data_IF_725705856919
#
_entry.id   IF_725705856919
#
_cell.length_a   1.000
_cell.length_b   1.000
_cell.length_c   1.000
_cell.angle_alpha   90.00
_cell.angle_beta   90.00
_cell.angle_gamma   90.00
#
_symmetry.space_group_name_H-M   'P 1'
#
loop_
_entity.id
_entity.type
_entity.pdbx_description
1 polymer ?
#
# COMPACT_ATOMS: atom_id res chain seq x y z
N UNK A 1 -18.95 30.07 -32.86
CA UNK A 1 -17.94 29.76 -31.51
C UNK A 1 -16.80 28.97 -32.34
N UNK A 2 -15.45 29.59 -32.79
CA UNK A 2 -14.58 29.00 -33.06
C UNK A 2 -13.60 27.91 -32.23
N UNK A 3 -14.44 26.64 -32.04
CA UNK A 3 -13.29 25.74 -30.85
C UNK A 3 -11.69 25.72 -31.63
N UNK A 4 -11.00 26.85 -30.27
CA UNK A 4 -9.68 26.77 -31.09
C UNK A 4 -9.04 25.10 -31.07
N UNK A 5 -9.17 25.07 -32.15
CA UNK A 5 -8.44 23.68 -32.22
C UNK A 5 -7.02 23.50 -32.04
N UNK A 6 -6.54 22.94 -30.48
CA UNK A 6 -5.54 22.41 -29.41
C UNK A 6 -4.19 22.15 -30.84
N UNK A 7 -3.28 22.62 -30.36
CA UNK A 7 -2.23 22.49 -32.01
C UNK A 7 -1.86 20.52 -31.67
N UNK A 8 -1.42 20.30 -32.52
CA UNK A 8 -1.32 18.60 -32.42
C UNK A 8 -0.07 18.69 -31.72
N UNK A 9 0.79 19.32 -31.05
CA UNK A 9 1.91 19.20 -30.14
C UNK A 9 1.85 19.14 -28.77
N UNK A 10 0.32 19.42 -28.62
CA UNK A 10 -0.21 19.53 -27.16
C UNK A 10 -0.94 18.43 -26.93
N UNK A 11 -1.01 17.53 -27.75
CA UNK A 11 -1.74 16.31 -27.21
C UNK A 11 -0.35 14.95 -27.34
N UNK A 12 -0.51 14.27 -26.57
CA UNK A 12 0.20 13.15 -26.61
C UNK A 12 -0.18 11.83 -26.02
N UNK A 13 0.23 10.38 -26.31
CA UNK A 13 -0.68 9.45 -25.37
C UNK A 13 -0.25 8.94 -24.41
N UNK A 14 -0.75 9.29 -23.39
CA UNK A 14 -0.36 8.95 -22.04
C UNK A 14 -1.22 8.28 -21.00
N UNK A 15 -0.47 7.68 -20.21
CA UNK A 15 -1.89 7.08 -18.90
C UNK A 15 -1.67 8.14 -17.82
N UNK A 16 -2.89 8.07 -17.53
CA UNK A 16 -3.83 8.42 -16.29
C UNK A 16 -4.58 7.78 -15.37
N UNK A 17 -4.23 8.01 -14.70
CA UNK A 17 -5.20 7.34 -13.04
C UNK A 17 -6.97 7.79 -13.24
N UNK A 18 -7.21 6.86 -13.38
CA UNK A 18 -9.13 7.66 -13.13
C UNK A 18 -9.72 6.37 -12.42
N UNK A 19 -11.08 6.88 -12.10
CA UNK A 19 -11.81 5.97 -11.63
C UNK A 19 -12.93 5.33 -12.61
N UNK A 20 -13.18 3.68 -12.65
CA UNK A 20 -13.50 2.98 -13.46
C UNK A 20 -14.47 2.45 -12.80
N UNK A 21 -15.72 2.48 -13.97
CA UNK A 21 -17.42 1.48 -13.50
C UNK A 21 -17.23 0.44 -14.72
N UNK A 22 -16.95 -0.72 -13.90
CA UNK A 22 -17.35 -1.78 -14.76
C UNK A 22 -18.53 -2.39 -15.53
N UNK A 23 -19.57 -1.50 -14.77
CA UNK A 23 -20.82 -1.89 -15.00
C UNK A 23 -21.00 -0.99 -15.66
N UNK A 24 -20.91 0.38 -15.58
CA UNK A 24 -21.24 1.36 -17.02
C UNK A 24 -19.97 1.01 -18.34
N UNK A 25 -18.91 0.50 -18.04
CA UNK A 25 -18.54 0.48 -18.85
C UNK A 25 -16.68 1.63 -19.13
N UNK A 26 -17.10 2.41 -18.25
CA UNK A 26 -16.25 3.81 -18.40
C UNK A 26 -15.98 4.04 -17.76
N UNK A 27 -14.60 5.21 -17.82
CA UNK A 27 -14.05 6.11 -16.68
C UNK A 27 -15.26 7.23 -16.31
N UNK A 28 -15.01 7.56 -14.81
CA UNK A 28 -15.89 8.56 -14.07
C UNK A 28 -15.14 9.50 -14.15
N UNK A 29 -15.45 10.59 -14.21
CA UNK A 29 -15.29 11.85 -14.19
C UNK A 29 -15.44 12.52 -12.50
N UNK A 30 -14.56 13.33 -12.25
CA UNK A 30 -14.91 14.03 -10.70
C UNK A 30 -16.10 14.98 -10.87
N UNK A 31 -16.87 14.96 -12.21
CA UNK A 31 -17.89 15.61 -11.52
C UNK A 31 -19.06 14.51 -11.07
N UNK A 32 -19.43 13.17 -12.28
CA UNK A 32 -20.05 12.36 -11.67
C UNK A 32 -19.65 12.34 -10.51
N UNK A 33 -18.60 12.17 -9.54
CA UNK A 33 -18.19 11.33 -8.75
C UNK A 33 -18.36 12.17 -7.61
N UNK A 34 -19.10 13.32 -7.90
CA UNK A 34 -19.01 14.61 -7.09
C UNK A 34 -20.55 14.89 -6.67
N UNK A 35 -21.45 13.90 -7.57
CA UNK A 35 -23.20 13.93 -7.26
C UNK A 35 -23.35 13.63 -6.04
N UNK A 36 -24.76 14.73 -5.59
CA UNK A 36 -25.53 13.82 -4.34
C UNK A 36 -25.48 12.21 -4.69
N UNK A 37 -25.51 11.50 -3.22
CA UNK A 37 -25.67 10.32 -3.25
C UNK A 37 -24.77 8.82 -4.22
N UNK A 38 -23.58 9.93 -4.59
CA UNK A 38 -22.79 8.51 -4.95
C UNK A 38 -21.35 7.84 -4.26
N UNK A 39 -21.98 8.75 -2.80
CA UNK A 39 -21.32 7.95 -1.78
C UNK A 39 -22.51 7.50 -0.97
N UNK A 40 -21.67 6.06 -0.64
CA UNK A 40 -22.64 5.54 0.72
C UNK A 40 -21.73 4.55 1.83
N UNK A 41 -21.75 4.55 3.08
CA UNK A 41 -21.38 4.45 4.27
C UNK A 41 -21.52 2.60 4.11
N UNK A 42 -20.83 1.92 4.01
CA UNK A 42 -20.36 0.47 3.60
C UNK A 42 -19.18 -0.15 4.76
N UNK A 43 -19.35 -0.83 5.50
CA UNK A 43 -17.94 -1.78 6.25
C UNK A 43 -17.90 -2.36 5.30
N UNK A 44 -16.17 -2.10 5.33
CA UNK A 44 -15.58 -2.87 4.72
C UNK A 44 -14.32 -3.36 6.03
N UNK A 45 -13.05 -4.21 5.28
CA UNK A 45 -11.96 -5.05 6.23
C UNK A 45 -11.00 -3.91 6.10
N UNK A 46 -10.55 -3.34 6.68
CA UNK A 46 -9.19 -2.82 6.80
C UNK A 46 -8.06 -3.71 7.34
N UNK A 47 -6.92 -3.50 6.81
CA UNK A 47 -5.61 -3.56 7.06
C UNK A 47 -4.30 -3.29 7.62
N UNK A 48 -3.37 -3.59 8.91
CA UNK A 48 -1.96 -2.59 9.44
C UNK A 48 -1.10 -4.14 8.82
N UNK A 49 -0.75 -3.63 7.86
CA UNK A 49 0.46 -4.35 7.04
C UNK A 49 1.66 -3.89 7.59
N UNK A 50 2.64 -5.04 7.87
CA UNK A 50 4.25 -4.99 8.37
C UNK A 50 5.03 -5.00 7.54
N UNK A 51 5.61 -4.13 6.80
CA UNK A 51 6.94 -4.04 6.03
C UNK A 51 8.09 -3.72 6.46
N UNK A 52 8.88 -5.18 6.66
CA UNK A 52 9.95 -5.46 7.45
C UNK A 52 11.00 -4.33 6.44
N UNK A 53 11.80 -4.00 7.77
CA UNK A 53 12.95 -2.59 7.47
C UNK A 53 14.18 -3.60 6.68
N UNK A 54 14.78 -2.78 5.95
CA UNK A 54 16.11 -3.49 4.99
C UNK A 54 17.46 -3.16 5.69
N UNK A 55 17.55 -1.83 6.26
CA UNK A 55 18.47 -1.12 6.73
C UNK A 55 18.16 -0.11 7.79
N UNK A 56 16.99 -0.88 9.01
CA UNK A 56 17.15 -0.10 10.04
C UNK A 56 17.73 0.58 10.64
N UNK A 57 17.91 1.29 11.65
CA UNK A 57 18.32 2.12 12.47
C UNK A 57 19.00 1.44 13.38
N UNK A 58 20.28 1.31 14.24
CA UNK A 58 21.06 0.75 14.93
C UNK A 58 19.69 0.41 16.67
N UNK A 59 19.05 1.37 16.76
CA UNK A 59 18.29 1.53 17.83
C UNK A 59 17.24 0.54 17.51
N UNK A 60 16.45 0.56 16.00
CA UNK A 60 15.44 -0.34 15.71
C UNK A 60 15.59 -1.99 15.92
N UNK A 61 16.98 -2.02 15.33
CA UNK A 61 17.51 -3.55 14.91
C UNK A 61 18.23 -4.22 16.59
N UNK A 62 17.99 -3.43 17.34
CA UNK A 62 18.13 -3.86 18.77
C UNK A 62 17.11 -5.07 19.41
N UNK A 63 15.62 -5.19 19.17
CA UNK A 63 15.21 -6.13 19.77
C UNK A 63 13.82 -6.59 18.57
N UNK A 64 14.08 -7.83 18.10
CA UNK A 64 13.20 -8.45 17.27
C UNK A 64 13.23 -8.32 15.75
N UNK A 65 12.30 -8.20 14.86
CA UNK A 65 12.64 -7.63 13.26
C UNK A 65 11.85 -6.22 13.41
N UNK A 66 12.10 -5.74 12.73
CA UNK A 66 12.17 -3.75 12.58
C UNK A 66 11.11 -3.91 11.51
N UNK A 67 9.69 -3.57 11.92
CA UNK A 67 8.98 -2.90 10.35
C UNK A 67 8.30 -1.10 10.27
N UNK A 68 7.85 -1.04 9.35
CA UNK A 68 6.84 -0.34 9.19
C UNK A 68 5.81 -0.67 9.40
N UNK A 69 4.33 -0.08 9.91
CA UNK A 69 3.10 -0.39 10.23
C UNK A 69 2.56 0.45 8.96
N UNK A 70 1.89 0.22 8.33
CA UNK A 70 1.16 0.95 7.36
C UNK A 70 -0.63 0.28 7.25
N UNK A 71 -1.30 1.10 7.64
CA UNK A 71 -2.92 1.33 7.35
C UNK A 71 -3.03 0.94 6.00
N UNK A 72 -4.06 0.07 5.47
CA UNK A 72 -5.24 0.50 4.40
C UNK A 72 -6.40 -0.16 4.07
N UNK A 73 -7.18 0.66 3.91
CA UNK A 73 -9.15 0.27 3.62
C UNK A 73 -8.82 -0.42 2.37
N UNK A 74 -7.63 -0.80 1.33
CA UNK A 74 -7.59 -1.08 -0.04
C UNK A 74 -6.91 -2.40 0.36
N UNK A 75 -6.97 -3.66 0.93
CA UNK A 75 -5.70 -4.76 0.91
C UNK A 75 -5.15 -5.34 -0.40
N UNK A 76 -6.47 -5.03 -1.07
CA UNK A 76 -5.91 -5.74 -2.28
C UNK A 76 -4.97 -5.34 -3.35
N UNK A 77 -5.02 -3.50 -2.42
CA UNK A 77 -3.47 -3.12 -3.50
C UNK A 77 -2.00 -3.31 -2.99
N UNK A 78 -2.45 -3.62 -1.98
CA UNK A 78 -1.07 -4.38 -1.47
C UNK A 78 -0.14 -5.33 -2.27
N UNK A 79 -0.38 -6.14 -3.19
CA UNK A 79 0.26 -6.58 -4.18
C UNK A 79 1.24 -5.43 -5.40
N UNK A 80 0.68 -4.33 -5.59
CA UNK A 80 1.24 -3.24 -6.04
C UNK A 80 1.92 -1.80 -5.49
N UNK A 81 2.03 -2.08 -4.13
CA UNK A 81 3.06 -1.27 -3.34
C UNK A 81 4.18 -1.39 -3.85
N UNK A 82 4.79 -0.69 -4.00
CA UNK A 82 6.03 0.25 -4.61
C UNK A 82 6.72 1.25 -3.44
N UNK A 83 6.00 1.89 -2.61
CA UNK A 83 6.58 2.82 -1.70
C UNK A 83 6.38 3.05 -0.17
N UNK A 84 6.09 3.55 0.58
CA UNK A 84 6.10 4.24 1.62
C UNK A 84 5.45 5.30 1.72
N UNK A 85 4.66 5.93 2.37
CA UNK A 85 4.33 7.63 2.43
C UNK A 85 4.49 8.08 3.80
N UNK A 86 5.15 8.80 4.56
CA UNK A 86 5.47 9.72 5.85
C UNK A 86 5.01 11.08 5.47
N UNK A 87 4.16 11.70 6.77
CA UNK A 87 4.04 13.20 6.38
C UNK A 87 5.09 13.67 7.22
N UNK A 88 5.63 14.79 6.49
CA UNK A 88 6.41 15.96 6.55
C UNK A 88 6.71 16.44 8.17
N UNK A 89 5.24 16.63 8.51
CA UNK A 89 5.53 17.42 10.26
C UNK A 89 5.21 16.57 11.32
N UNK A 90 4.50 15.21 10.92
CA UNK A 90 4.18 14.28 11.82
C UNK A 90 5.08 13.49 12.16
N UNK A 91 5.18 13.37 13.74
CA UNK A 91 5.88 12.51 14.60
C UNK A 91 5.76 11.48 14.65
N UNK A 92 6.99 10.39 14.65
CA UNK A 92 7.07 8.76 14.26
C UNK A 92 7.67 8.26 15.92
N UNK A 93 7.19 7.16 15.94
CA UNK A 93 7.95 6.65 17.04
C UNK A 93 8.33 4.86 16.61
N UNK A 94 9.54 4.56 17.44
CA UNK A 94 9.55 3.67 17.25
C UNK A 94 9.61 2.76 18.58
N UNK A 95 8.67 1.33 18.23
CA UNK A 95 8.26 0.55 19.87
C UNK A 95 8.45 -0.40 19.74
N UNK A 96 8.97 -1.31 20.65
CA UNK A 96 8.98 -2.56 20.63
C UNK A 96 8.31 -3.25 21.53
N UNK A 97 8.21 -4.08 21.01
CA UNK A 97 7.01 -5.17 21.35
C UNK A 97 6.87 -6.61 20.74
N UNK A 98 5.52 -7.31 20.83
CA UNK A 98 5.52 -8.38 20.39
C UNK A 98 4.38 -8.38 19.49
N UNK A 99 4.71 -9.49 18.45
CA UNK A 99 3.32 -9.93 17.20
C UNK A 99 2.17 -10.45 18.31
N UNK A 100 1.10 -10.02 18.41
CA UNK A 100 0.13 -10.47 19.34
C UNK A 100 -0.43 -11.78 18.59
N UNK A 101 -0.42 -12.30 17.45
CA UNK A 101 -0.35 -13.26 16.43
C UNK A 101 0.39 -14.56 16.71
N UNK A 102 1.70 -14.37 16.41
CA UNK A 102 2.73 -14.97 16.46
C UNK A 102 4.08 -14.96 17.61
N UNK A 103 3.64 -14.38 18.57
CA UNK A 103 4.50 -13.67 19.74
C UNK A 103 5.74 -13.63 19.84
N UNK A 104 5.84 -13.22 18.68
CA UNK A 104 7.92 -13.23 18.20
C UNK A 104 7.85 -11.92 18.62
N UNK A 105 8.91 -11.40 18.86
CA UNK A 105 9.59 -9.57 19.17
C UNK A 105 9.65 -8.94 17.78
N UNK A 106 9.21 -7.81 17.88
CA UNK A 106 8.76 -7.07 16.65
C UNK A 106 9.62 -5.31 17.09
N UNK A 107 10.41 -4.48 16.38
CA UNK A 107 9.78 -3.37 16.82
C UNK A 107 9.95 -2.77 15.35
N UNK A 108 8.33 -1.59 15.70
CA UNK A 108 7.62 -0.81 14.61
C UNK A 108 7.40 0.16 14.72
N UNK A 109 7.44 1.06 13.65
CA UNK A 109 7.62 2.54 13.42
C UNK A 109 5.95 3.06 12.75
N UNK A 110 5.40 3.68 13.52
CA UNK A 110 4.10 4.39 13.60
C UNK A 110 4.18 5.57 13.89
N UNK A 111 2.95 6.52 13.50
CA UNK A 111 2.90 7.90 14.35
C UNK A 111 2.04 7.64 15.43
N UNK A 112 2.93 8.95 16.38
CA UNK A 112 3.25 8.85 17.31
C UNK A 112 1.81 9.18 18.35
N UNK A 113 1.06 10.15 17.45
CA UNK A 113 -0.36 10.35 17.81
C UNK A 113 -1.21 9.33 17.79
N UNK A 114 -1.19 8.22 17.42
CA UNK A 114 -1.83 7.20 16.89
C UNK A 114 -1.07 5.67 17.79
N UNK A 115 -0.33 5.98 18.75
CA UNK A 115 0.06 4.94 19.35
C UNK A 115 -0.79 4.19 20.30
N UNK A 116 -1.67 5.16 20.90
CA UNK A 116 -2.73 4.67 21.83
C UNK A 116 -3.58 3.82 20.84
N UNK A 117 -3.37 4.37 19.50
CA UNK A 117 -4.51 3.17 18.87
C UNK A 117 -4.51 1.91 18.70
N UNK A 118 -3.07 1.41 18.43
CA UNK A 118 -2.38 0.29 18.55
C UNK A 118 -1.96 -0.41 19.83
N UNK A 119 -1.68 0.51 20.24
CA UNK A 119 -0.99 -0.20 21.85
C UNK A 119 -2.32 0.25 22.93
N UNK A 120 -2.68 -0.74 23.88
CA UNK A 120 -2.97 -0.80 25.03
C UNK A 120 -2.22 0.34 26.20
N UNK A 121 -2.31 1.50 26.60
CA UNK A 121 -1.73 2.29 27.60
C UNK A 121 -1.29 1.79 28.64
N UNK A 122 -2.67 0.91 29.19
CA UNK A 122 -2.28 -0.19 30.48
C UNK A 122 -1.33 -1.29 30.13
N UNK A 123 -0.78 -1.73 28.93
CA UNK A 123 0.73 -2.36 28.77
C UNK A 123 2.10 -1.83 29.01
N UNK A 124 1.73 -0.13 28.47
CA UNK A 124 3.28 0.43 28.80
C UNK A 124 3.94 0.40 29.88
N UNK A 125 3.41 -0.02 31.17
CA UNK A 125 3.97 -0.66 32.51
C UNK A 125 4.53 -1.74 32.68
N UNK A 126 4.32 -2.30 31.91
CA UNK A 126 4.65 -3.92 31.61
C UNK A 126 5.71 -4.07 31.69
N UNK A 127 6.42 -4.99 31.67
CA UNK A 127 8.09 -5.52 31.20
C UNK A 127 8.02 -6.39 30.21
N UNK A 128 8.52 -5.83 28.89
CA UNK A 128 8.74 -6.83 27.70
C UNK A 128 8.99 -8.08 28.00
N UNK A 129 10.05 -8.67 29.24
CA UNK A 129 10.41 -9.72 29.68
C UNK A 129 9.47 -10.51 30.35
N UNK A 130 8.51 -10.38 30.64
CA UNK A 130 7.65 -10.83 31.16
C UNK A 130 6.20 -11.58 30.65
N UNK A 131 6.27 -10.99 29.23
CA UNK A 131 5.08 -11.22 28.08
C UNK A 131 5.51 -12.77 27.83
N UNK A 132 4.28 -13.57 28.01
CA UNK A 132 4.20 -15.31 27.19
C UNK A 132 3.01 -15.10 26.37
N UNK A 133 3.35 -15.71 25.30
CA UNK A 133 2.19 -15.69 24.04
C UNK A 133 1.03 -15.60 24.50
N UNK A 134 0.24 -15.23 23.98
CA UNK A 134 -1.47 -15.43 24.31
C UNK A 134 -1.75 -14.56 25.10
N UNK A 135 -1.42 -14.02 26.39
CA UNK A 135 -1.27 -12.61 27.31
C UNK A 135 -2.25 -11.90 26.28
N UNK A 136 -3.11 -11.31 26.70
CA UNK A 136 -4.05 -10.50 26.18
C UNK A 136 -3.76 -8.77 26.61
N UNK A 137 -2.95 -8.54 26.93
CA UNK A 137 -1.95 -7.57 27.18
C UNK A 137 -0.33 -7.47 26.88
N UNK A 138 0.16 -7.05 25.89
CA UNK A 138 0.98 -7.06 25.14
C UNK A 138 1.58 -6.03 25.18
N UNK A 139 3.21 -6.26 26.25
CA UNK A 139 4.10 -4.93 26.45
C UNK A 139 4.56 -4.27 25.23
N UNK A 140 5.02 -3.04 25.75
CA UNK A 140 5.43 -2.31 24.78
C UNK A 140 5.96 -1.21 25.36
N UNK A 141 7.49 -0.40 24.53
CA UNK A 141 8.41 0.15 25.31
C UNK A 141 8.72 1.23 23.96
N UNK A 142 8.21 2.54 24.00
CA UNK A 142 8.88 3.65 23.19
C UNK A 142 10.36 3.60 23.19
N UNK A 143 10.97 3.35 22.11
CA UNK A 143 12.68 3.12 22.20
C UNK A 143 13.46 5.09 21.60
N UNK A 144 12.71 5.34 20.67
CA UNK A 144 12.88 6.68 19.49
C UNK A 144 12.17 6.82 19.33
N UNK A 145 12.14 8.42 18.89
CA UNK A 145 11.16 9.59 18.18
C UNK A 145 12.06 9.92 16.94
N UNK A 146 11.12 10.13 15.74
CA UNK A 146 12.02 10.61 14.96
C UNK A 146 10.45 11.53 14.15
N UNK A 147 10.75 12.83 13.15
CA UNK A 147 10.49 13.25 12.24
C UNK A 147 10.17 12.46 11.05
N UNK A 148 9.25 12.86 10.22
CA UNK A 148 8.85 12.11 8.72
C UNK A 148 10.09 11.99 8.05
N UNK A 149 11.03 13.71 7.56
CA UNK A 149 12.38 13.58 6.99
C UNK A 149 13.13 12.42 7.08
N UNK A 150 13.32 11.97 8.32
CA UNK A 150 14.17 11.20 8.88
C UNK A 150 14.08 9.76 8.32
N UNK A 151 13.00 9.38 8.12
CA UNK A 151 12.77 8.21 7.74
C UNK A 151 12.72 7.92 6.43
N UNK A 152 13.10 8.99 5.46
CA UNK A 152 12.74 9.27 4.06
C UNK A 152 14.30 8.46 3.57
N UNK A 153 13.90 7.61 2.66
CA UNK A 153 15.18 7.20 2.00
C UNK A 153 15.27 5.07 2.69
N UNK A 154 14.94 5.04 4.32
CA UNK A 154 14.93 3.92 4.20
C UNK A 154 14.24 2.94 3.20
N UNK A 155 14.82 1.95 3.31
CA UNK A 155 14.59 0.73 2.50
C UNK A 155 13.67 -0.09 3.11
N UNK A 156 12.56 -1.21 2.60
CA UNK A 156 11.90 -1.74 3.44
C UNK A 156 12.05 -3.21 2.04
N UNK A 157 11.31 -4.53 2.94
CA UNK A 157 11.49 -6.26 1.95
C UNK A 157 9.88 -5.70 1.04
N UNK A 158 9.74 -6.38 -0.08
CA UNK A 158 8.43 -6.02 -0.69
C UNK A 158 7.68 -6.92 0.36
N UNK A 159 6.37 -6.60 -0.02
CA UNK A 159 5.39 -7.36 1.19
C UNK A 159 4.94 -8.38 0.60
N UNK A 160 5.01 -7.99 0.11
CA UNK A 160 4.04 -9.66 -1.71
C UNK A 160 4.92 -9.18 -3.03
N UNK A 161 6.10 -10.51 -2.80
CA UNK A 161 7.21 -10.24 -4.30
C UNK A 161 6.65 -11.42 -5.29
N UNK A 162 5.71 -11.10 -5.66
CA UNK A 162 5.11 -11.33 -6.89
C UNK A 162 5.81 -11.23 -8.18
N UNK A 163 6.01 -9.68 -8.21
CA UNK A 163 6.11 -9.08 -9.67
C UNK A 163 7.45 -8.19 -9.13
N UNK A 164 8.60 -7.69 -9.72
CA UNK A 164 9.54 -6.70 -9.61
C UNK A 164 9.38 -5.61 -9.95
N UNK A 165 9.03 -4.56 -9.91
CA UNK A 165 8.80 -2.98 -10.31
C UNK A 165 10.15 -2.45 -11.08
N UNK A 166 11.09 -2.74 -10.57
CA UNK A 166 12.59 -2.37 -11.13
C UNK A 166 13.11 -1.39 -9.83
N UNK A 167 14.32 -0.46 -10.09
CA UNK A 167 15.01 -0.58 -9.51
C UNK A 167 14.07 0.74 -8.69
N UNK A 168 14.92 1.72 -7.80
CA UNK A 168 14.41 2.44 -6.64
C UNK A 168 13.23 2.43 -6.21
N UNK A 169 12.35 1.16 -6.26
CA UNK A 169 11.15 0.76 -5.39
C UNK A 169 11.36 0.88 -3.96
N UNK A 170 10.32 0.49 -3.19
CA UNK A 170 10.46 -0.04 -1.41
C UNK A 170 11.33 1.03 -0.91
N UNK A 171 11.36 1.79 -1.03
CA UNK A 171 11.79 2.96 0.38
C UNK A 171 10.55 3.97 0.20
N UNK A 172 10.84 4.45 1.99
CA UNK A 172 9.80 5.73 2.55
C UNK A 172 10.03 6.98 1.45
N UNK A 173 8.94 7.91 1.15
CA UNK A 173 9.16 8.68 0.58
C UNK A 173 8.01 9.79 1.72
N UNK A 174 7.59 11.26 1.22
CA UNK A 174 7.34 12.46 1.95
C UNK A 174 6.22 12.45 0.78
N UNK A 175 4.95 12.77 1.56
CA UNK A 175 3.62 13.42 1.03
C UNK A 175 2.89 14.10 2.31
N UNK A 176 2.03 15.33 1.88
CA UNK A 176 1.91 16.31 2.38
C UNK A 176 0.08 15.91 2.92
N UNK A 177 -0.16 14.97 2.02
CA UNK A 177 -1.56 13.87 2.43
C UNK A 177 -1.24 13.23 3.51
N UNK A 178 -0.71 12.86 4.11
CA UNK A 178 -0.71 11.76 5.14
C UNK A 178 -1.45 12.28 6.39
N UNK A 179 -1.98 11.92 6.92
CA UNK A 179 -2.47 12.40 7.96
C UNK A 179 -2.82 11.32 9.37
N UNK A 180 -2.95 12.04 10.43
CA UNK A 180 -2.89 11.15 12.14
C UNK A 180 -4.13 11.35 12.21
N UNK A 181 -5.49 10.98 12.08
CA UNK A 181 -6.95 10.78 12.25
C UNK A 181 -7.41 9.49 12.43
N UNK A 182 -6.50 8.57 11.30
CA UNK A 182 -6.56 7.21 11.34
C UNK A 182 -5.73 6.61 10.72
N UNK A 183 -5.49 5.44 11.01
CA UNK A 183 -4.85 4.31 10.38
C UNK A 183 -3.31 4.29 11.37
N UNK A 184 -1.84 4.36 10.73
CA UNK A 184 -0.65 4.61 11.24
C UNK A 184 -0.04 5.59 11.27
N UNK A 185 -0.08 6.80 10.40
CA UNK A 185 0.55 7.82 9.68
C UNK A 185 1.29 7.38 8.65
N UNK A 186 1.76 6.25 8.69
CA UNK A 186 2.53 5.84 7.28
C UNK A 186 1.58 5.41 6.14
N UNK A 187 1.45 5.65 4.92
CA UNK A 187 0.41 5.06 3.43
C UNK A 187 1.31 4.67 2.89
N UNK A 188 0.69 3.24 2.34
CA UNK A 188 0.88 2.92 1.41
C UNK A 188 1.17 3.22 -0.07
N UNK A 189 2.07 3.26 -0.84
CA UNK A 189 1.88 3.61 -2.31
C UNK A 189 1.77 2.68 -3.13
N UNK A 190 0.60 2.76 -4.11
CA UNK A 190 0.54 1.61 -5.21
C UNK A 190 -0.01 2.84 -6.51
N UNK A 191 1.16 2.69 -7.06
CA UNK A 191 0.57 4.09 -8.18
C UNK A 191 -0.12 3.78 -9.54
N UNK A 192 -0.12 2.50 -9.35
CA UNK A 192 -1.07 1.91 -10.20
C UNK A 192 -2.45 2.25 -9.92
N UNK A 193 -3.05 1.75 -8.84
CA UNK A 193 -4.15 2.32 -8.36
C UNK A 193 -4.89 3.43 -7.80
N UNK A 194 -4.01 4.35 -6.90
CA UNK A 194 -4.35 5.96 -7.03
C UNK A 194 -3.65 7.06 -7.56
N UNK A 195 -4.59 8.16 -7.98
CA UNK A 195 -4.40 9.29 -8.52
C UNK A 195 -3.08 9.79 -7.72
N UNK A 196 -3.17 9.93 -6.27
CA UNK A 196 -2.43 10.80 -5.62
C UNK A 196 -1.20 10.23 -5.02
N UNK A 197 -1.47 8.99 -5.28
CA UNK A 197 0.03 8.13 -4.95
C UNK A 197 0.71 8.12 -6.55
N UNK A 198 0.30 8.01 -7.67
CA UNK A 198 1.30 7.87 -9.05
C UNK A 198 1.61 9.62 -9.00
N UNK A 199 0.94 10.44 -8.38
CA UNK A 199 1.66 11.99 -8.28
C UNK A 199 2.76 11.72 -7.68
N UNK A 200 2.74 11.20 -6.41
CA UNK A 200 3.74 11.55 -5.50
C UNK A 200 4.50 10.69 -5.62
N UNK A 201 4.60 9.19 -6.13
CA UNK A 201 5.99 8.37 -6.24
C UNK A 201 6.30 8.83 -7.76
N UNK A 202 5.80 9.35 -8.89
CA UNK A 202 6.78 10.22 -10.17
C UNK A 202 7.39 11.34 -9.40
N UNK A 203 6.76 12.25 -8.23
CA UNK A 203 8.00 13.32 -7.74
C UNK A 203 9.09 12.42 -7.42
N UNK A 204 8.88 10.74 -6.28
CA UNK A 204 10.13 10.34 -5.49
C UNK A 204 10.95 9.65 -6.69
N UNK A 205 10.70 9.62 -7.74
CA UNK A 205 11.16 8.62 -8.79
C UNK A 205 10.64 7.11 -8.33
N UNK A 206 9.72 6.89 -7.65
CA UNK A 206 9.61 5.51 -7.60
C UNK A 206 8.54 4.91 -9.26
N UNK A 207 8.99 3.89 -9.58
CA UNK A 207 8.15 3.23 -10.48
C UNK A 207 7.27 2.27 -9.81
N UNK A 208 6.29 2.66 -10.80
CA UNK A 208 4.77 2.17 -11.07
C UNK A 208 5.11 0.10 -10.85
N UNK A 209 4.09 -0.57 -9.93
CA UNK A 209 4.39 -1.34 -10.89
C UNK A 209 3.29 -2.00 -12.01
N UNK A 210 3.61 -2.52 -12.63
CA UNK A 210 2.71 -2.48 -14.09
C UNK A 210 3.10 -4.08 -14.63
N UNK A 211 2.56 -4.70 -15.46
CA UNK A 211 2.70 -6.25 -15.94
C UNK A 211 2.61 -5.19 -17.34
N UNK A 212 3.77 -6.95 -18.30
CA UNK A 212 3.31 -6.48 -19.44
C UNK A 212 2.42 -7.44 -20.19
N UNK A 213 1.44 -7.70 -20.83
CA UNK A 213 0.21 -8.23 -21.64
C UNK A 213 0.93 -9.37 -22.95
N UNK A 214 0.43 -10.23 -23.47
CA UNK A 214 0.78 -10.67 -24.65
C UNK A 214 0.75 -9.74 -25.83
N UNK A 215 -0.09 -8.32 -25.67
CA UNK A 215 0.28 -8.06 -26.33
C UNK A 215 1.18 -6.55 -26.48
N UNK A 216 2.12 -6.78 -25.70
CA UNK A 216 3.38 -6.32 -25.34
C UNK A 216 2.78 -4.64 -24.50
N UNK A 217 1.44 -5.03 -23.96
CA UNK A 217 1.15 -3.23 -23.86
C UNK A 217 1.07 -3.54 -22.00
N UNK A 218 2.02 -2.26 -21.14
CA UNK A 218 1.72 -2.09 -20.30
C UNK A 218 0.63 -1.89 -19.56
N UNK A 219 0.15 -2.50 -18.27
CA UNK A 219 -1.45 -2.60 -17.63
C UNK A 219 -0.96 -2.60 -15.77
N UNK A 220 -1.56 -2.49 -15.21
CA UNK A 220 -1.77 -2.17 -13.75
C UNK A 220 -2.33 -4.08 -13.48
N UNK A 221 -1.95 -4.86 -12.53
CA UNK A 221 -2.15 -6.19 -11.84
C UNK A 221 -3.21 -6.38 -12.31
N UNK A 222 -4.46 -5.79 -12.34
CA UNK A 222 -6.03 -6.11 -12.47
C UNK A 222 -6.40 -5.53 -13.90
N UNK A 223 -7.48 -5.83 -14.63
CA UNK A 223 -7.73 -5.96 -15.51
C UNK A 223 -8.86 -4.96 -15.31
N UNK A 224 -10.08 -4.20 -16.58
CA UNK A 224 -10.92 -3.78 -16.28
C UNK A 224 -12.12 -3.98 -15.85
N UNK A 225 -12.08 -5.19 -15.49
CA UNK A 225 -12.70 -6.11 -14.49
C UNK A 225 -12.62 -6.08 -13.15
N UNK A 226 -11.69 -5.71 -12.39
CA UNK A 226 -10.48 -5.64 -11.10
C UNK A 226 -10.51 -6.79 -11.05
N UNK A 227 -10.44 -8.03 -12.13
CA UNK A 227 -9.40 -9.39 -11.86
C UNK A 227 -8.03 -9.24 -12.63
N UNK A 228 -7.22 -10.49 -11.34
CA UNK A 228 -5.98 -10.10 -11.45
C UNK A 228 -5.88 -11.07 -12.97
N UNK A 229 -4.74 -10.14 -13.66
CA UNK A 229 -3.77 -11.13 -14.68
C UNK A 229 -3.54 -12.61 -14.08
N UNK A 230 -3.66 -13.59 -14.95
CA UNK A 230 -3.32 -14.77 -14.94
C UNK A 230 -1.58 -14.74 -15.30
N UNK A 231 -1.02 -15.70 -15.25
CA UNK A 231 0.07 -16.19 -15.95
C UNK A 231 0.12 -16.15 -17.34
N UNK A 232 -0.95 -17.05 -17.75
CA UNK A 232 -1.21 -17.38 -19.08
C UNK A 232 -1.30 -15.93 -20.13
N UNK A 233 -2.13 -14.80 -19.69
CA UNK A 233 -1.88 -13.79 -20.16
C UNK A 233 -0.97 -12.29 -20.19
N UNK A 234 0.10 -12.69 -19.45
CA UNK A 234 1.18 -12.25 -19.56
C UNK A 234 2.52 -12.64 -20.80
N UNK A 235 3.18 -11.73 -20.80
CA UNK A 235 4.06 -11.66 -22.09
C UNK A 235 5.22 -12.88 -21.40
N UNK A 236 5.87 -13.37 -22.06
CA UNK A 236 7.11 -14.53 -21.89
C UNK A 236 7.82 -14.12 -20.94
N UNK A 237 8.50 -13.01 -21.72
CA UNK A 237 10.00 -12.33 -21.64
C UNK A 237 9.47 -11.60 -20.19
N UNK A 238 8.95 -10.84 -20.27
CA UNK A 238 8.43 -10.33 -18.93
C UNK A 238 8.20 -11.19 -17.45
N UNK A 239 7.71 -12.20 -18.51
CA UNK A 239 7.28 -13.34 -17.29
C UNK A 239 8.80 -13.72 -16.40
N UNK A 240 9.27 -14.23 -17.48
CA UNK A 240 11.24 -14.52 -16.95
C UNK A 240 11.73 -14.05 -16.34
N UNK A 241 12.00 -12.35 -16.92
CA UNK A 241 12.96 -11.42 -16.21
C UNK A 241 12.25 -11.12 -14.98
N UNK A 242 10.92 -10.85 -14.56
CA UNK A 242 10.06 -10.11 -13.38
C UNK A 242 9.46 -10.50 -12.50
N UNK A 243 8.94 -11.88 -13.00
CA UNK A 243 7.59 -12.28 -12.11
C UNK A 243 8.37 -13.48 -11.08
N UNK A 244 7.85 -14.04 -9.95
CA UNK A 244 8.50 -14.92 -8.86
C UNK A 244 7.08 -15.45 -9.33
N UNK A 245 7.20 -16.97 -10.74
CA UNK A 245 6.18 -17.59 -10.90
C UNK A 245 5.18 -18.33 -9.49
N UNK A 246 6.52 -18.78 -9.17
CA UNK A 246 5.73 -19.94 -7.70
C UNK A 246 5.05 -19.07 -6.77
N UNK A 247 5.69 -17.77 -6.62
CA UNK A 247 4.96 -17.06 -5.54
C UNK A 247 3.38 -16.39 -6.48
N UNK A 248 3.76 -16.25 -7.92
CA UNK A 248 2.39 -15.96 -8.32
C UNK A 248 1.17 -16.41 -8.96
N UNK A 249 1.66 -18.28 -8.75
CA UNK A 249 0.75 -19.33 -9.03
C UNK A 249 0.00 -19.47 -7.47
N UNK A 250 0.63 -19.23 -6.48
CA UNK A 250 0.13 -20.10 -4.91
C UNK A 250 -0.89 -18.80 -4.65
N UNK A 251 -0.65 -17.36 -5.18
CA UNK A 251 -2.04 -16.46 -5.13
C UNK A 251 -2.74 -16.25 -5.65
N UNK A 252 -2.28 -16.24 -7.18
CA UNK A 252 -3.64 -16.01 -7.77
C UNK A 252 -4.34 -16.94 -7.57
N UNK A 253 -4.41 -18.28 -6.93
CA UNK A 253 -5.78 -19.13 -6.72
C UNK A 253 -6.39 -18.80 -5.56
N UNK A 254 -5.63 -17.69 -4.47
CA UNK A 254 -6.53 -17.24 -3.22
C UNK A 254 -7.07 -15.99 -3.87
N UNK A 255 -6.80 -15.25 -4.49
CA UNK A 255 -7.56 -13.98 -5.41
C UNK A 255 -8.36 -14.18 -5.96
N UNK A 256 -8.84 -15.10 -6.49
CA UNK A 256 -9.36 -16.15 -7.57
C UNK A 256 -10.63 -16.22 -6.70
N UNK A 257 -10.57 -16.69 -5.02
CA UNK A 257 -11.48 -16.75 -4.52
C UNK A 257 -12.39 -15.67 -3.36
N UNK A 258 -11.23 -14.81 -3.41
CA UNK A 258 -11.68 -13.50 -2.82
C UNK A 258 -11.61 -12.20 -3.88
N UNK A 259 -12.59 -12.39 -4.67
CA UNK A 259 -12.78 -11.26 -5.65
C UNK A 259 -12.72 -9.81 -4.63
N UNK A 260 -12.31 -8.36 -5.24
CA UNK A 260 -12.28 -7.66 -4.26
C UNK A 260 -13.82 -7.07 -4.31
N UNK A 261 -13.74 -6.34 -2.86
CA UNK A 261 -15.65 -5.99 -2.70
C UNK A 261 -15.47 -4.92 -4.21
N UNK A 262 -15.20 -4.50 -4.93
CA UNK A 262 -14.88 -3.66 -5.56
C UNK A 262 -15.89 -4.42 -6.89
N UNK A 263 -15.04 -5.64 -7.23
CA UNK A 263 -15.54 -6.37 -7.94
C UNK A 263 -16.90 -7.43 -7.75
N UNK A 264 -17.21 -7.59 -6.65
CA UNK A 264 -18.31 -8.14 -6.20
C UNK A 264 -20.11 -7.38 -6.26
N UNK A 265 -19.28 -5.68 -5.88
CA UNK A 265 -20.67 -4.97 -5.96
C UNK A 265 -20.72 -4.60 -7.49
N UNK A 266 -20.02 -4.92 -8.50
CA UNK A 266 -20.24 -4.99 -9.57
C UNK A 266 -21.31 -5.49 -10.23
N UNK A 267 -21.59 -6.81 -9.58
CA UNK A 267 -22.37 -8.25 -10.13
C UNK A 267 -23.69 -7.88 -9.45
N UNK A 268 -24.11 -7.46 -8.18
CA UNK A 268 -25.25 -7.14 -8.00
C UNK A 268 -26.20 -6.31 -8.67
N UNK A 269 -27.32 -7.04 -9.48
CA UNK A 269 -28.36 -6.19 -9.62
C UNK A 269 -29.70 -5.56 -8.97
N UNK A 270 -29.02 -4.73 -10.10
CA UNK A 270 -30.01 -3.07 -9.30
C UNK A 270 -31.40 -3.52 -8.85
#
# INVERSE_FOLDING_TARGET
RRQRQMCIRDRYKGYTIQPYSPAAGTGLSSHELNQPGCYRDVKDTTVVAQFKMKNPKPEMAQWGTPYFLAWTTTPWTLPSNTALCVGPKIDYVAVQSYNAYTGQPITVVLAKALLNAHFNPKAAELKLEDYKAGDKLVPFKVIAEYKGPDLVGMEYEQLIPWVNPGEGAFRVILGDYVTTEDGTGIVHIAPTFGADDAQVAKAAGIPPLQLVNKKGELRPMVDLTGKFYTLDELDEDFIKQRVNVDLYKEYACLLYTSPSPRALRSRMPS
#
